data_IF_188103227966
#
_entry.id   IF_188103227966
#
_cell.length_a   1.000
_cell.length_b   1.000
_cell.length_c   1.000
_cell.angle_alpha   90.00
_cell.angle_beta   90.00
_cell.angle_gamma   90.00
#
_symmetry.space_group_name_H-M   'P 1'
#
loop_
_entity.id
_entity.type
_entity.pdbx_description
1 polymer ?
#
# COMPACT_ATOMS: atom_id res chain seq x y z
N UNK A 1 11.72 3.55 5.23
CA UNK A 1 11.91 2.52 4.69
C UNK A 1 13.01 1.32 4.61
N UNK A 2 14.12 1.87 4.06
CA UNK A 2 15.30 1.38 4.53
C UNK A 2 15.78 0.85 5.61
N UNK A 3 15.66 1.99 6.66
CA UNK A 3 15.74 1.61 7.69
C UNK A 3 15.06 0.48 8.60
N UNK A 4 14.30 0.03 7.64
CA UNK A 4 12.94 -0.93 8.44
C UNK A 4 13.12 -2.17 7.78
N UNK A 5 13.82 -1.91 7.10
CA UNK A 5 14.17 -4.00 6.40
C UNK A 5 15.45 -3.70 6.44
N UNK A 6 16.21 -3.43 6.97
CA UNK A 6 17.71 -3.41 7.53
C UNK A 6 17.54 -4.18 9.31
N UNK A 7 16.93 -3.77 9.88
CA UNK A 7 15.91 -3.99 11.06
C UNK A 7 15.87 -5.00 10.76
N UNK A 8 14.23 -5.84 9.97
CA UNK A 8 13.68 -7.15 9.96
C UNK A 8 15.03 -7.93 9.12
N UNK A 9 16.02 -7.65 8.59
CA UNK A 9 17.19 -8.57 8.15
C UNK A 9 18.03 -8.95 8.99
N UNK A 10 18.47 -7.84 9.99
CA UNK A 10 19.28 -7.88 10.83
C UNK A 10 19.21 -9.03 12.45
N UNK A 11 17.32 -9.13 12.46
CA UNK A 11 17.15 -10.14 12.96
C UNK A 11 16.63 -11.44 12.38
N UNK A 12 16.16 -11.36 11.15
CA UNK A 12 16.48 -12.56 10.47
C UNK A 12 17.59 -13.69 10.33
N UNK A 13 19.13 -12.54 10.50
CA UNK A 13 20.14 -13.05 10.21
C UNK A 13 20.56 -13.70 11.66
N UNK A 14 20.46 -13.03 12.66
CA UNK A 14 20.50 -13.59 14.42
C UNK A 14 19.83 -15.00 14.45
N UNK A 15 18.02 -15.09 14.47
CA UNK A 15 17.74 -16.01 15.10
C UNK A 15 17.17 -16.73 13.78
N UNK A 16 16.78 -16.63 12.45
CA UNK A 16 16.41 -17.01 11.28
C UNK A 16 17.05 -18.08 10.63
N UNK A 17 16.37 -19.40 10.11
CA UNK A 17 17.09 -20.47 9.44
C UNK A 17 17.49 -19.71 8.30
N UNK A 18 18.67 -19.84 7.46
CA UNK A 18 19.49 -18.95 6.52
C UNK A 18 18.53 -19.62 5.44
N UNK A 19 18.90 -18.39 4.72
CA UNK A 19 17.93 -18.92 3.17
C UNK A 19 16.76 -18.34 2.83
N UNK A 20 16.07 -18.92 4.40
CA UNK A 20 14.42 -19.42 4.21
C UNK A 20 13.63 -18.30 3.87
N UNK A 21 13.53 -17.10 4.61
CA UNK A 21 12.99 -15.70 5.05
C UNK A 21 13.14 -15.24 4.32
N UNK A 22 12.76 -13.84 3.26
CA UNK A 22 12.98 -12.45 3.20
C UNK A 22 12.67 -11.59 4.04
N UNK A 23 12.88 -10.19 4.15
CA UNK A 23 12.15 -9.04 4.50
C UNK A 23 10.46 -8.71 4.23
N UNK A 24 10.20 -9.25 3.26
CA UNK A 24 9.23 -8.84 2.60
C UNK A 24 8.01 -10.13 3.15
N UNK A 25 8.64 -11.42 3.60
CA UNK A 25 7.85 -11.99 3.97
C UNK A 25 7.35 -11.62 5.58
N UNK A 26 7.80 -10.44 6.16
CA UNK A 26 7.54 -9.78 7.49
C UNK A 26 6.92 -8.56 7.50
N UNK A 27 7.33 -7.84 6.09
CA UNK A 27 6.87 -6.11 6.45
C UNK A 27 6.67 -5.94 4.38
N UNK A 28 5.61 -5.18 4.39
CA UNK A 28 5.54 -5.07 2.97
C UNK A 28 5.07 -3.62 3.10
N UNK A 29 4.99 -2.78 1.59
CA UNK A 29 4.57 -1.43 1.39
C UNK A 29 3.83 -1.32 0.35
N UNK A 30 2.30 -0.91 0.21
CA UNK A 30 1.88 -0.95 -1.02
C UNK A 30 1.26 0.59 -1.26
N UNK A 31 0.77 0.51 -2.28
CA UNK A 31 -0.45 1.88 -3.38
C UNK A 31 -1.52 1.43 -3.36
N UNK A 32 -2.74 2.21 -4.17
CA UNK A 32 -3.59 1.66 -4.41
C UNK A 32 -3.83 2.96 -5.94
N UNK A 33 -4.12 2.36 -7.21
CA UNK A 33 -4.24 2.69 -8.52
C UNK A 33 -5.63 2.09 -9.07
N UNK A 34 -5.80 2.51 -9.95
CA UNK A 34 -6.76 2.28 -10.97
C UNK A 34 -6.29 2.10 -12.33
N UNK A 35 -7.65 1.71 -13.02
CA UNK A 35 -7.01 1.45 -14.72
C UNK A 35 -8.69 1.02 -14.89
N UNK A 36 -8.98 2.36 -15.90
CA UNK A 36 -10.22 1.54 -16.80
C UNK A 36 -10.36 1.59 -17.79
N UNK A 37 -10.60 0.73 -18.72
CA UNK A 37 -11.24 0.47 -19.98
C UNK A 37 -12.05 1.60 -20.57
N UNK A 38 -11.67 2.10 -21.84
CA UNK A 38 -13.21 2.92 -22.46
C UNK A 38 -14.43 2.50 -22.39
N UNK A 39 -15.66 2.04 -21.99
CA UNK A 39 -16.58 1.88 -22.39
C UNK A 39 -17.21 3.15 -23.53
N UNK A 40 -17.47 1.89 -24.82
CA UNK A 40 -18.16 2.48 -25.75
C UNK A 40 -19.15 3.16 -26.04
N UNK A 41 -20.32 2.93 -24.61
CA UNK A 41 -21.48 3.95 -23.62
C UNK A 41 -21.12 4.35 -22.74
N UNK A 42 -19.95 5.16 -22.93
CA UNK A 42 -19.50 6.49 -21.83
C UNK A 42 -20.51 7.72 -22.65
N UNK A 43 -20.23 8.73 -21.47
CA UNK A 43 -20.33 10.08 -22.44
C UNK A 43 -18.93 10.48 -23.11
N UNK A 44 -19.41 10.85 -24.40
CA UNK A 44 -18.34 10.99 -25.09
C UNK A 44 -17.37 12.41 -24.36
N UNK A 45 -16.58 12.04 -23.85
CA UNK A 45 -15.41 12.96 -23.41
C UNK A 45 -14.75 13.13 -24.82
N UNK A 46 -14.60 14.84 -24.80
CA UNK A 46 -14.00 15.40 -25.41
C UNK A 46 -12.33 14.37 -25.38
N UNK A 47 -11.41 14.15 -26.42
CA UNK A 47 -10.80 14.01 -26.31
C UNK A 47 -9.76 15.49 -26.68
N UNK A 48 -8.67 15.43 -25.19
CA UNK A 48 -8.00 16.65 -25.02
C UNK A 48 -6.93 16.12 -26.32
N UNK A 49 -6.59 17.54 -27.45
CA UNK A 49 -5.73 17.47 -28.50
C UNK A 49 -4.71 16.69 -27.95
N UNK A 50 -3.56 15.93 -28.12
CA UNK A 50 -2.81 14.67 -27.93
C UNK A 50 -1.55 14.88 -28.16
N UNK A 51 -1.20 16.53 -28.05
CA UNK A 51 -0.22 17.58 -28.54
C UNK A 51 1.50 17.35 -27.72
N UNK A 52 0.63 17.08 -26.33
CA UNK A 52 1.83 16.97 -25.85
C UNK A 52 2.04 15.57 -25.47
N UNK A 53 3.34 15.99 -23.98
CA UNK A 53 3.38 14.25 -23.24
C UNK A 53 3.27 15.18 -21.72
N UNK A 54 2.45 15.49 -21.39
CA UNK A 54 2.26 16.17 -19.92
C UNK A 54 1.47 15.01 -19.12
N UNK A 55 1.75 15.13 -17.81
CA UNK A 55 1.32 14.38 -17.13
C UNK A 55 -0.25 13.94 -16.96
N UNK A 56 -1.22 14.79 -17.48
CA UNK A 56 -2.55 14.77 -17.67
C UNK A 56 -3.05 14.16 -18.77
N UNK A 57 -2.38 14.25 -19.94
CA UNK A 57 -2.66 13.75 -20.96
C UNK A 57 -1.97 12.09 -20.97
N UNK A 58 -0.91 11.89 -20.34
CA UNK A 58 -0.16 10.37 -20.45
C UNK A 58 -1.67 9.57 -19.47
N UNK A 59 -1.97 10.11 -18.45
CA UNK A 59 -2.60 9.57 -17.80
C UNK A 59 -4.21 9.06 -18.15
N UNK A 60 -4.43 10.26 -19.08
CA UNK A 60 -5.65 10.00 -19.77
C UNK A 60 -5.74 9.03 -21.03
N UNK A 61 -4.41 9.15 -21.48
CA UNK A 61 -4.08 8.28 -22.59
C UNK A 61 -3.91 6.51 -22.44
N UNK A 62 -3.04 6.32 -21.42
CA UNK A 62 -3.12 4.99 -20.47
C UNK A 62 -4.07 4.74 -19.61
N UNK A 63 -4.85 5.66 -19.28
CA UNK A 63 -6.53 5.42 -18.26
C UNK A 63 -6.12 4.95 -17.13
N UNK A 64 -5.36 5.35 -16.40
CA UNK A 64 -4.66 5.09 -15.07
C UNK A 64 -4.35 5.86 -14.37
N UNK A 65 -4.56 6.09 -13.07
CA UNK A 65 -4.08 6.87 -12.61
C UNK A 65 -4.33 6.12 -10.62
N UNK A 66 -3.35 6.94 -9.76
CA UNK A 66 -3.62 6.22 -7.94
C UNK A 66 -5.16 6.82 -7.84
N UNK A 67 -5.25 5.87 -7.10
CA UNK A 67 -6.20 6.41 -5.87
C UNK A 67 -5.50 6.83 -4.50
N UNK A 68 -5.70 8.10 -4.44
CA UNK A 68 -5.36 8.72 -3.28
C UNK A 68 -5.52 8.30 -1.81
N UNK A 69 -4.39 7.89 -0.97
CA UNK A 69 -4.99 6.90 0.30
C UNK A 69 -4.60 8.18 1.34
N UNK A 70 -5.82 8.65 1.48
CA UNK A 70 -5.51 9.96 2.55
C UNK A 70 -6.09 9.13 4.02
N UNK A 71 -6.07 8.14 4.02
CA UNK A 71 -6.79 7.38 5.24
C UNK A 71 -5.56 7.51 6.66
N UNK A 72 -5.58 7.64 7.85
CA UNK A 72 -4.73 7.61 9.03
C UNK A 72 -5.84 6.62 9.81
N UNK A 73 -5.37 5.56 9.71
CA UNK A 73 -6.09 4.35 10.20
C UNK A 73 -4.92 3.27 10.62
N UNK A 74 -5.23 1.99 11.75
CA UNK A 74 -4.25 1.22 11.79
C UNK A 74 -5.03 -0.20 12.44
N UNK A 75 -4.66 -1.18 12.21
CA UNK A 75 -5.99 -2.33 12.49
C UNK A 75 -4.71 -2.99 13.19
N UNK A 76 -4.45 -3.95 14.64
CA UNK A 76 -4.05 -4.32 15.12
C UNK A 76 -5.27 -5.70 15.27
N UNK A 77 -4.17 -6.64 15.15
CA UNK A 77 -4.45 -8.22 15.42
C UNK A 77 -6.70 -8.42 15.29
N UNK A 78 -6.83 -7.98 14.58
CA UNK A 78 -8.31 -8.19 14.04
C UNK A 78 -9.07 -7.62 15.30
N UNK A 79 -8.30 -7.49 16.70
CA UNK A 79 -8.80 -6.66 17.94
C UNK A 79 -8.97 -5.50 18.00
N UNK A 80 -8.07 -4.41 17.59
CA UNK A 80 -8.09 -2.79 17.76
C UNK A 80 -8.42 -2.10 16.70
N UNK A 81 -8.48 -1.18 16.01
CA UNK A 81 -8.19 -0.40 15.46
C UNK A 81 -8.10 1.02 15.88
N UNK A 82 -7.41 2.39 15.31
CA UNK A 82 -7.35 3.71 15.40
C UNK A 82 -7.67 4.07 14.69
N UNK A 83 -8.57 5.19 14.26
CA UNK A 83 -8.93 6.14 13.12
C UNK A 83 -9.03 7.75 13.70
N UNK A 84 -8.47 8.31 13.06
CA UNK A 84 -8.34 9.57 13.02
C UNK A 84 -8.08 10.52 11.52
N UNK A 85 -7.00 12.15 12.91
CA UNK A 85 -6.57 12.96 11.19
C UNK A 85 -5.19 12.84 11.26
N UNK A 86 -4.11 11.69 12.29
CA UNK A 86 -3.15 11.85 12.30
C UNK A 86 -1.85 11.09 11.46
N UNK A 87 -1.49 11.48 10.40
CA UNK A 87 -0.34 10.97 9.60
C UNK A 87 0.84 10.01 10.29
N UNK A 88 1.48 9.61 10.01
CA UNK A 88 2.65 8.76 10.37
C UNK A 88 4.05 9.59 10.00
N UNK A 89 4.19 10.94 10.35
CA UNK A 89 4.90 11.86 10.51
C UNK A 89 5.00 12.91 11.61
N UNK A 90 6.17 13.62 11.49
CA UNK A 90 6.37 14.31 12.67
C UNK A 90 5.83 15.55 13.11
N UNK A 91 4.98 16.30 11.86
CA UNK A 91 3.92 17.20 12.07
C UNK A 91 2.72 16.39 12.56
N UNK A 92 2.27 15.72 12.09
CA UNK A 92 1.33 14.49 13.29
C UNK A 92 1.47 14.41 14.72
N UNK A 93 2.46 13.72 14.61
CA UNK A 93 2.71 12.91 16.29
C UNK A 93 3.70 13.59 16.84
N UNK A 94 4.43 14.96 16.32
CA UNK A 94 4.83 16.07 17.94
C UNK A 94 4.19 15.97 18.71
N UNK A 95 2.40 16.04 18.37
CA UNK A 95 1.38 16.69 19.85
C UNK A 95 1.96 18.54 19.59
N UNK A 96 3.43 19.18 18.78
CA UNK A 96 3.06 20.93 19.46
C UNK A 96 2.86 20.94 17.66
N UNK A 97 3.34 20.41 16.81
CA UNK A 97 2.95 21.53 15.77
C UNK A 97 1.61 21.25 14.74
N UNK A 98 1.17 20.17 14.27
CA UNK A 98 -0.17 20.12 13.65
C UNK A 98 -1.48 19.30 14.93
N UNK A 99 -2.50 19.93 15.31
CA UNK A 99 -3.67 19.63 16.30
C UNK A 99 -4.23 18.27 15.43
N UNK A 100 -3.96 17.01 16.01
CA UNK A 100 -4.69 16.40 15.66
C UNK A 100 -5.63 15.16 16.80
N UNK A 101 -6.61 15.03 15.98
CA UNK A 101 -7.41 13.77 16.63
C UNK A 101 -7.19 12.19 16.40
N UNK A 102 -7.37 11.00 17.16
CA UNK A 102 -7.46 10.20 16.90
C UNK A 102 -8.47 9.40 18.09
N UNK A 103 -9.25 8.29 17.07
CA UNK A 103 -9.86 7.52 18.77
C UNK A 103 -9.50 6.05 18.48
N UNK A 104 -8.96 5.11 19.53
CA UNK A 104 -8.47 4.12 19.73
C UNK A 104 -9.97 3.09 20.29
N UNK A 105 -10.19 2.14 19.54
CA UNK A 105 -11.62 1.32 20.32
C UNK A 105 -10.89 -0.10 20.54
N UNK A 106 -12.00 -1.40 20.65
CA UNK A 106 -11.94 -2.28 20.40
C UNK A 106 -12.85 -3.27 20.95
N UNK A 107 -13.32 -4.54 20.84
CA UNK A 107 -14.85 -5.10 21.51
C UNK A 107 -13.84 -6.17 22.19
N UNK A 108 -14.96 -6.00 23.44
CA UNK A 108 -14.59 -6.70 25.18
C UNK A 108 -14.34 -8.16 25.00
N UNK A 109 -15.86 -8.28 23.70
CA UNK A 109 -15.74 -9.81 23.46
C UNK A 109 -15.21 -10.93 22.09
N UNK A 110 -14.66 -9.83 21.66
CA UNK A 110 -13.89 -10.08 20.66
C UNK A 110 -12.23 -9.89 20.24
N UNK A 111 -11.80 -10.61 21.28
CA UNK A 111 -10.09 -10.19 21.99
C UNK A 111 -9.54 -11.59 21.26
N UNK A 112 -8.22 -11.76 21.05
CA UNK A 112 -7.20 -12.81 20.46
C UNK A 112 -7.20 -13.55 22.07
N UNK A 113 -7.78 -12.87 23.32
CA UNK A 113 -7.69 -13.78 24.69
C UNK A 113 -8.82 -14.22 25.00
N UNK A 114 -10.09 -13.73 24.16
CA UNK A 114 -11.35 -14.07 25.08
C UNK A 114 -11.66 -14.91 23.80
N UNK A 115 -11.10 -15.24 22.74
CA UNK A 115 -11.56 -15.75 21.49
C UNK A 115 -10.85 -17.06 20.60
N UNK A 116 -11.17 -18.39 21.39
CA UNK A 116 -10.30 -19.58 20.93
C UNK A 116 -9.83 -19.73 19.10
N UNK A 117 -10.74 -18.64 18.43
CA UNK A 117 -10.88 -18.72 17.19
C UNK A 117 -10.31 -17.40 16.73
N UNK A 118 -9.98 -16.55 17.57
CA UNK A 118 -9.82 -15.39 17.09
C UNK A 118 -10.70 -14.00 17.35
N UNK A 119 -10.18 -13.05 17.21
CA UNK A 119 -11.29 -12.12 17.49
C UNK A 119 -12.11 -12.01 16.05
N UNK A 120 -13.38 -11.97 15.94
CA UNK A 120 -14.37 -12.40 14.41
C UNK A 120 -15.19 -10.94 14.47
N UNK A 121 -15.06 -9.74 15.40
CA UNK A 121 -16.05 -8.60 15.34
C UNK A 121 -16.25 -7.45 14.17
N UNK A 122 -16.63 -6.47 14.49
CA UNK A 122 -16.88 -5.74 13.58
C UNK A 122 -15.14 -5.26 12.75
N UNK A 123 -14.12 -5.20 13.84
CA UNK A 123 -12.37 -4.74 12.83
C UNK A 123 -12.11 -6.04 12.42
N UNK A 124 -12.30 -7.16 12.58
CA UNK A 124 -12.10 -7.86 11.55
C UNK A 124 -12.63 -7.73 10.71
N UNK A 125 -14.43 -7.67 10.55
CA UNK A 125 -14.80 -7.09 9.23
C UNK A 125 -14.61 -6.12 8.73
N UNK A 126 -13.88 -5.40 9.09
CA UNK A 126 -14.14 -3.86 8.66
C UNK A 126 -12.82 -4.01 7.94
N UNK A 127 -11.50 -4.46 8.30
CA UNK A 127 -10.11 -5.06 7.87
C UNK A 127 -10.95 -6.19 6.47
N UNK A 128 -11.69 -6.85 6.85
CA UNK A 128 -12.02 -8.01 5.72
C UNK A 128 -12.79 -6.98 4.55
N UNK A 129 -13.52 -6.21 4.75
CA UNK A 129 -13.89 -5.17 3.55
C UNK A 129 -12.94 -4.23 2.98
N UNK A 130 -12.12 -3.87 3.49
CA UNK A 130 -11.22 -2.92 3.48
C UNK A 130 -9.87 -3.74 1.94
N UNK A 131 -9.99 -5.03 2.52
CA UNK A 131 -9.43 -6.31 1.60
C UNK A 131 -10.21 -6.47 0.62
N UNK A 132 -11.61 -6.74 0.60
CA UNK A 132 -11.98 -6.91 -0.78
C UNK A 132 -12.46 -6.33 -1.63
N UNK A 133 -12.09 -4.63 -1.33
CA UNK A 133 -12.22 -2.97 -2.00
C UNK A 133 -11.00 -3.73 -2.34
N UNK A 134 -9.41 -3.38 -2.07
CA UNK A 134 -8.34 -3.10 -2.46
C UNK A 134 -7.79 -4.40 -3.29
N UNK A 135 -8.42 -5.59 -2.79
CA UNK A 135 -7.76 -6.44 -3.36
C UNK A 135 -8.32 -7.07 -4.61
N UNK A 136 -9.70 -6.89 -4.54
CA UNK A 136 -11.20 -7.21 -5.80
C UNK A 136 -11.74 -8.62 -5.59
N UNK A 137 -11.41 -8.99 -3.94
CA UNK A 137 -12.14 -10.64 -3.80
C UNK A 137 -11.63 -10.89 -2.13
N UNK A 138 -12.40 -11.87 -1.66
CA UNK A 138 -11.67 -12.60 -0.42
C UNK A 138 -11.49 -13.99 -0.79
N UNK A 139 -10.08 -14.14 -0.11
CA UNK A 139 -9.47 -15.52 -0.29
C UNK A 139 -9.58 -16.07 1.33
N UNK A 140 -9.70 -17.65 1.41
CA UNK A 140 -9.92 -17.82 2.70
C UNK A 140 -8.29 -17.79 3.82
N UNK A 141 -7.64 -17.29 3.24
CA UNK A 141 -5.82 -16.98 4.23
C UNK A 141 -5.99 -15.91 4.79
N UNK A 142 -6.77 -14.99 4.01
CA UNK A 142 -7.37 -13.85 4.14
C UNK A 142 -7.85 -13.22 5.64
N UNK A 143 -8.32 -14.44 6.58
CA UNK A 143 -8.37 -14.56 7.70
C UNK A 143 -7.39 -15.18 8.67
N UNK A 144 -6.54 -15.02 8.00
CA UNK A 144 -5.43 -15.44 8.93
C UNK A 144 -3.93 -14.36 8.60
N UNK A 145 -3.78 -13.03 8.46
CA UNK A 145 -3.43 -12.07 7.99
C UNK A 145 -1.65 -12.23 8.51
N UNK A 146 -1.15 -12.76 10.03
CA UNK A 146 0.10 -13.30 10.39
C UNK A 146 0.83 -14.64 9.99
N UNK A 147 -0.20 -15.51 8.50
CA UNK A 147 0.73 -16.63 8.04
C UNK A 147 0.95 -16.08 6.94
N UNK A 148 2.39 -16.87 7.03
CA UNK A 148 3.15 -16.63 5.69
C UNK A 148 2.75 -16.86 4.41
N UNK A 149 1.31 -17.92 4.52
CA UNK A 149 0.31 -17.64 3.09
C UNK A 149 -0.04 -16.84 2.65
N UNK A 150 -0.84 -16.09 3.41
CA UNK A 150 -1.70 -14.84 3.68
C UNK A 150 -0.48 -13.94 2.69
N UNK A 151 0.56 -13.28 3.60
CA UNK A 151 1.58 -12.81 3.06
C UNK A 151 2.06 -12.46 1.42
N UNK A 152 2.64 -13.67 1.16
CA UNK A 152 2.85 -13.82 -0.08
C UNK A 152 1.61 -13.79 -0.39
N UNK A 153 0.53 -14.20 -0.62
CA UNK A 153 -0.64 -14.44 -1.53
C UNK A 153 -0.92 -12.91 -1.55
N UNK A 154 -0.85 -12.32 -0.88
CA UNK A 154 -1.12 -10.41 -0.68
C UNK A 154 -0.07 -10.08 -1.74
N UNK A 155 1.09 -10.31 -1.30
CA UNK A 155 2.69 -10.04 -2.52
C UNK A 155 2.25 -10.28 -3.85
N UNK A 156 1.53 -11.90 -4.07
CA UNK A 156 1.75 -11.93 -5.85
C UNK A 156 0.71 -11.17 -6.21
N UNK A 157 -0.59 -10.97 -5.54
CA UNK A 157 -1.49 -10.81 -5.75
C UNK A 157 -1.22 -8.92 -6.52
N UNK A 158 -0.31 -8.42 -5.76
CA UNK A 158 -0.37 -6.63 -5.99
C UNK A 158 0.64 -6.69 -6.95
N UNK A 159 1.60 -7.58 -6.95
CA UNK A 159 2.61 -7.87 -8.02
C UNK A 159 1.78 -7.75 -9.39
N UNK A 160 1.12 -8.84 -9.71
CA UNK A 160 0.00 -9.04 -10.55
C UNK A 160 -0.73 -7.69 -10.94
N UNK A 161 -1.47 -6.89 -9.91
CA UNK A 161 -2.42 -5.99 -10.04
C UNK A 161 -0.71 -4.78 -10.88
N UNK A 162 0.46 -4.71 -10.02
CA UNK A 162 0.96 -3.86 -10.24
C UNK A 162 1.31 -3.97 -12.24
N UNK A 163 1.64 -5.30 -12.71
CA UNK A 163 1.99 -5.72 -13.88
C UNK A 163 1.49 -5.37 -14.97
N UNK A 164 0.11 -5.10 -14.38
CA UNK A 164 -1.60 -4.62 -15.41
C UNK A 164 -1.55 -3.03 -15.33
N UNK A 165 -1.44 -2.42 -13.85
CA UNK A 165 -1.03 -1.33 -14.07
C UNK A 165 -0.21 -0.32 -14.94
N UNK A 166 1.17 -1.06 -15.00
CA UNK A 166 2.25 -0.87 -15.95
C UNK A 166 2.08 -0.82 -17.57
N UNK A 167 1.23 -2.20 -17.64
CA UNK A 167 1.26 -2.80 -19.37
C UNK A 167 1.17 -1.39 -19.79
N UNK A 168 1.75 -1.40 -21.30
CA UNK A 168 1.41 -0.48 -22.73
C UNK A 168 -0.09 -0.76 -22.57
N UNK A 169 -0.30 -2.42 -23.11
CA UNK A 169 -2.18 -2.74 -23.29
C UNK A 169 -3.33 -1.90 -21.86
N UNK A 170 -4.23 -0.79 -22.36
CA UNK A 170 -4.52 -0.68 -21.47
C UNK A 170 -5.55 -1.83 -21.09
N UNK A 171 -5.68 -2.07 -19.56
CA UNK A 171 -6.70 -3.18 -18.80
C UNK A 171 -7.62 -2.79 -17.81
N UNK A 172 -8.60 -3.01 -17.63
CA UNK A 172 -9.17 -3.06 -16.51
C UNK A 172 -8.83 -3.90 -15.46
N UNK A 173 -8.52 -2.82 -13.95
CA UNK A 173 -7.82 -3.69 -13.22
C UNK A 173 -9.04 -4.14 -12.07
N UNK A 174 -9.24 -5.06 -11.38
CA UNK A 174 -10.05 -5.20 -10.47
C UNK A 174 -9.84 -5.28 -8.95
N UNK A 175 -8.91 -4.69 -8.94
CA UNK A 175 -8.11 -5.04 -7.56
C UNK A 175 -6.98 -3.84 -7.79
N UNK A 176 -7.45 -2.81 -6.42
CA UNK A 176 -6.66 -1.14 -6.62
C UNK A 176 -5.15 -1.53 -5.83
N UNK A 177 -5.05 -2.61 -5.22
CA UNK A 177 -3.87 -2.61 -4.03
C UNK A 177 -2.71 -3.07 -4.89
N UNK A 178 -1.44 -2.19 -5.31
CA UNK A 178 -0.73 -2.28 -6.43
C UNK A 178 0.71 -2.59 -4.87
N UNK A 179 1.76 -3.32 -5.42
CA UNK A 179 3.07 -3.05 -4.70
C UNK A 179 3.31 -1.54 -4.85
N UNK A 180 4.30 -1.17 -4.20
CA UNK A 180 4.89 0.39 -3.82
C UNK A 180 6.19 -0.15 -4.74
N UNK A 181 6.47 1.12 -5.50
CA UNK A 181 7.20 0.36 -6.59
C UNK A 181 9.04 1.07 -6.15
N UNK A 182 8.81 -0.21 -5.08
CA UNK A 182 10.45 -0.52 -4.49
C UNK A 182 10.72 -1.81 -4.78
N UNK A 183 11.95 -2.23 -5.12
CA UNK A 183 12.50 -3.51 -5.13
C UNK A 183 13.17 -3.36 -3.53
N UNK A 184 13.03 -4.97 -2.78
CA UNK A 184 13.59 -5.03 -1.58
C UNK A 184 15.07 -6.35 -1.89
N UNK A 185 16.09 -5.83 -1.56
CA UNK A 185 16.85 -7.18 -1.59
C UNK A 185 16.73 -8.20 -0.67
N UNK A 186 17.61 -9.11 -1.00
CA UNK A 186 17.45 -10.25 0.43
C UNK A 186 18.45 -9.47 1.81
N UNK A 187 19.30 -8.16 1.62
CA UNK A 187 20.00 -7.80 2.19
C UNK A 187 18.88 -6.70 3.31
N UNK A 188 18.08 -6.47 3.25
CA UNK A 188 17.01 -5.51 3.36
C UNK A 188 17.61 -3.77 2.34
N UNK A 189 18.16 -4.34 1.42
CA UNK A 189 18.54 -2.82 0.20
C UNK A 189 17.23 -2.58 -0.57
N UNK A 190 16.40 -1.66 -0.41
CA UNK A 190 15.29 -0.72 -0.81
C UNK A 190 16.40 -0.08 -2.14
N UNK A 191 15.52 -0.59 -3.31
CA UNK A 191 15.66 0.61 -4.29
C UNK A 191 14.53 0.85 -5.17
N UNK A 192 14.46 1.69 -6.54
CA UNK A 192 13.42 1.79 -7.22
C UNK A 192 12.88 0.47 -7.76
N UNK A 193 12.55 0.03 -8.40
CA UNK A 193 12.05 -1.06 -9.82
C UNK A 193 13.14 -0.59 -10.81
N UNK A 194 13.74 -1.76 -11.04
CA UNK A 194 15.33 -1.49 -12.36
C UNK A 194 14.77 -0.64 -13.59
N UNK A 195 12.64 -1.04 -13.70
CA UNK A 195 11.91 -0.22 -14.56
C UNK A 195 11.27 0.83 -14.58
N UNK A 196 11.11 1.80 -13.31
CA UNK A 196 10.57 2.71 -12.92
C UNK A 196 11.58 3.24 -11.46
N UNK A 197 12.36 4.07 -12.35
CA UNK A 197 12.67 5.18 -11.34
C UNK A 197 11.54 6.61 -11.22
N UNK A 198 10.83 6.70 -11.78
CA UNK A 198 9.99 7.70 -11.68
C UNK A 198 8.61 6.93 -11.57
N UNK A 199 7.30 7.87 -11.09
CA UNK A 199 5.93 7.43 -11.17
C UNK A 199 5.31 7.11 -12.65
N UNK A 200 4.28 5.90 -13.29
CA UNK A 200 4.13 6.11 -14.43
C UNK A 200 2.98 7.18 -14.46
N UNK A 201 3.49 7.62 -16.09
CA UNK A 201 2.51 9.24 -16.41
C UNK A 201 3.00 10.12 -15.82
N UNK A 202 3.22 10.43 -14.38
CA UNK A 202 3.34 11.39 -14.11
C UNK A 202 4.32 12.08 -13.62
N UNK A 203 5.03 11.07 -13.62
CA UNK A 203 6.77 11.44 -13.35
C UNK A 203 6.99 11.71 -11.88
N UNK A 204 8.43 12.07 -11.25
CA UNK A 204 8.87 12.45 -10.38
C UNK A 204 9.18 10.70 -9.93
N UNK A 205 10.78 11.46 -9.39
CA UNK A 205 11.24 9.93 -8.51
C UNK A 205 10.74 9.36 -7.64
N UNK A 206 10.91 7.89 -7.49
CA UNK A 206 10.06 7.04 -6.55
C UNK A 206 10.66 7.34 -5.53
N UNK A 207 11.99 7.42 -5.22
CA UNK A 207 12.62 7.64 -3.95
C UNK A 207 12.89 9.05 -3.60
N UNK A 208 11.81 9.84 -3.99
CA UNK A 208 12.00 11.40 -3.88
C UNK A 208 13.28 12.15 -4.22
N UNK A 209 13.50 13.32 -4.37
CA UNK A 209 14.83 14.01 -3.78
C UNK A 209 15.06 14.75 -2.95
N UNK A 210 15.73 14.72 -2.28
CA UNK A 210 16.39 15.79 -1.11
C UNK A 210 16.74 17.22 -2.15
N UNK A 211 15.16 18.20 -1.78
CA UNK A 211 14.70 19.10 -1.93
C UNK A 211 15.67 20.18 -0.72
N UNK A 212 16.47 20.95 -0.94
CA UNK A 212 17.03 21.86 0.38
C UNK A 212 16.13 22.37 1.08
N UNK A 213 14.81 22.07 0.89
CA UNK A 213 13.39 22.93 2.25
C UNK A 213 14.19 22.45 3.64
N UNK A 214 13.32 23.34 4.12
CA UNK A 214 14.10 23.16 5.64
C UNK A 214 13.33 21.57 6.39
N UNK A 215 13.82 21.16 6.94
CA UNK A 215 13.45 19.58 7.67
C UNK A 215 12.14 19.90 8.32
N UNK A 216 12.43 20.99 9.28
CA UNK A 216 10.88 21.23 10.00
C UNK A 216 9.59 21.19 8.96
N UNK A 217 9.61 21.26 7.33
CA UNK A 217 8.52 21.74 6.29
C UNK A 217 8.25 20.24 5.97
N UNK A 218 8.95 19.38 6.04
CA UNK A 218 9.20 17.96 5.33
C UNK A 218 9.50 16.75 6.04
N UNK A 219 9.60 16.71 7.43
CA UNK A 219 9.94 15.90 8.00
C UNK A 219 8.89 15.75 8.91
#
# INVERSE_FOLDING_TARGET
MQMMYETVYKALEEVGPKNTYTPQDYLNFFCLGNCEALNESGPSFVVPPLIGSTPHENSWRNRRFMIYVHLKGMIMDDEYVIIGSANINYCSMSGSRDTEVAMGAYQPWHTCKGTPSGPRGQVHGYRMSLWAEHIGGLEQCFTRPESLDCVRRVRQINEWNWSHYISKEIREIKGHLLKYPIEVGPMGRVRPLATFSTFPDVGGDVEGSFCGLQEDLTI
#
